data_IF_359946268565
#
_entry.id   IF_359946268565
#
_cell.length_a   1.000
_cell.length_b   1.000
_cell.length_c   1.000
_cell.angle_alpha   90.00
_cell.angle_beta   90.00
_cell.angle_gamma   90.00
#
_symmetry.space_group_name_H-M   'P 1'
#
loop_
_entity.id
_entity.type
_entity.pdbx_description
1 polymer ?
#
# COMPACT_ATOMS: atom_id res chain seq x y z
N UNK A 1 51.88 -46.55 17.14
CA UNK A 1 50.79 -46.72 17.57
C UNK A 1 49.86 -47.67 17.45
N UNK A 2 49.18 -47.72 18.80
CA UNK A 2 48.08 -48.99 19.25
C UNK A 2 47.47 -48.99 18.52
N UNK A 3 46.85 -50.21 16.75
CA UNK A 3 45.32 -50.16 16.53
C UNK A 3 44.04 -49.46 17.40
N UNK A 4 43.80 -49.56 18.81
CA UNK A 4 42.86 -48.90 19.43
C UNK A 4 42.52 -47.51 19.41
N UNK A 5 43.83 -46.67 19.72
CA UNK A 5 44.16 -45.13 19.50
C UNK A 5 44.39 -44.81 18.56
N UNK A 6 44.77 -45.54 17.35
CA UNK A 6 43.96 -45.03 15.87
C UNK A 6 42.21 -44.96 15.75
N UNK A 7 41.98 -46.15 15.95
CA UNK A 7 40.39 -46.35 15.95
C UNK A 7 39.62 -45.04 16.58
N UNK A 8 39.99 -44.85 17.95
CA UNK A 8 39.73 -44.29 18.86
C UNK A 8 39.81 -42.74 18.50
N UNK A 9 41.08 -42.29 17.56
CA UNK A 9 40.78 -41.09 16.50
C UNK A 9 40.46 -40.81 15.56
N UNK A 10 40.27 -41.52 14.84
CA UNK A 10 39.15 -41.70 13.62
C UNK A 10 37.97 -41.26 13.93
N UNK A 11 37.20 -41.80 14.75
CA UNK A 11 35.87 -41.52 15.96
C UNK A 11 35.96 -40.10 16.08
N UNK A 12 36.70 -39.34 16.82
CA UNK A 12 36.81 -38.14 17.10
C UNK A 12 36.52 -37.18 16.06
N UNK A 13 37.68 -37.88 14.84
CA UNK A 13 37.63 -36.81 13.75
C UNK A 13 36.49 -36.74 12.90
N UNK A 14 35.49 -38.09 12.74
CA UNK A 14 34.43 -38.03 12.38
C UNK A 14 33.04 -37.02 13.05
N UNK A 15 33.49 -37.39 14.44
CA UNK A 15 32.48 -36.25 15.10
C UNK A 15 32.80 -35.03 14.93
N UNK A 16 34.04 -34.53 14.61
CA UNK A 16 34.69 -33.50 14.51
C UNK A 16 33.88 -32.84 13.20
N UNK A 17 33.83 -33.31 12.31
CA UNK A 17 33.61 -33.45 10.95
C UNK A 17 31.90 -32.92 10.55
N UNK A 18 31.51 -34.18 11.49
CA UNK A 18 29.67 -34.34 11.57
C UNK A 18 29.42 -32.48 12.29
N UNK A 19 29.92 -32.55 13.46
CA UNK A 19 30.02 -31.04 13.88
C UNK A 19 30.05 -29.61 13.22
N UNK A 20 30.84 -30.09 12.51
CA UNK A 20 31.57 -28.87 11.43
C UNK A 20 30.27 -28.43 10.33
N UNK A 21 30.03 -29.61 9.86
CA UNK A 21 29.17 -29.94 8.48
C UNK A 21 27.91 -29.83 9.21
N UNK A 22 27.13 -30.14 10.78
CA UNK A 22 25.80 -29.28 11.10
C UNK A 22 25.82 -28.08 11.06
N UNK A 23 26.68 -27.33 11.60
CA UNK A 23 27.13 -26.05 12.06
C UNK A 23 27.14 -25.23 10.49
N UNK A 24 28.07 -25.57 9.73
CA UNK A 24 27.84 -24.94 8.64
C UNK A 24 26.12 -25.08 8.38
N UNK A 25 25.50 -25.87 8.01
CA UNK A 25 24.52 -26.49 8.04
C UNK A 25 23.08 -24.98 8.06
N UNK A 26 23.39 -25.17 9.73
CA UNK A 26 22.64 -24.22 10.15
C UNK A 26 22.83 -22.82 10.47
N UNK A 27 24.05 -22.00 10.13
CA UNK A 27 24.97 -21.46 9.81
C UNK A 27 24.30 -20.54 8.49
N UNK A 28 24.41 -21.19 7.79
CA UNK A 28 24.18 -20.84 6.17
C UNK A 28 23.11 -21.37 5.50
N UNK A 29 22.46 -22.32 5.64
CA UNK A 29 21.41 -22.95 5.41
C UNK A 29 19.68 -22.77 5.77
N UNK A 30 20.30 -22.60 7.46
CA UNK A 30 19.20 -22.07 7.98
C UNK A 30 19.09 -21.14 8.94
N UNK A 31 19.93 -19.89 8.31
CA UNK A 31 20.17 -19.22 8.98
C UNK A 31 19.05 -17.87 9.07
N UNK A 32 18.65 -17.52 8.12
CA UNK A 32 17.32 -16.96 7.28
C UNK A 32 16.21 -17.35 8.45
N UNK A 33 15.98 -18.48 8.20
CA UNK A 33 14.49 -18.63 8.91
C UNK A 33 14.95 -19.09 10.80
N UNK A 34 15.95 -19.34 11.01
CA UNK A 34 16.16 -18.70 12.48
C UNK A 34 16.11 -17.24 13.07
N UNK A 35 16.28 -16.07 11.82
CA UNK A 35 16.39 -14.85 12.40
C UNK A 35 15.15 -14.48 12.41
N UNK A 36 14.30 -15.22 11.33
CA UNK A 36 13.04 -14.80 10.76
C UNK A 36 12.06 -15.30 12.22
N UNK A 37 12.65 -16.26 12.89
CA UNK A 37 12.08 -17.41 14.11
C UNK A 37 11.31 -15.84 14.83
N UNK A 38 9.68 -15.74 15.03
CA UNK A 38 9.11 -14.91 16.30
C UNK A 38 9.99 -15.07 17.93
N UNK A 39 10.02 -16.70 17.80
CA UNK A 39 10.77 -16.86 19.53
C UNK A 39 11.88 -16.45 19.36
N UNK A 40 13.13 -16.17 18.44
CA UNK A 40 14.18 -15.26 18.56
C UNK A 40 14.46 -14.14 18.98
N UNK A 41 14.43 -13.47 20.54
CA UNK A 41 14.30 -12.55 20.84
C UNK A 41 15.97 -12.15 21.49
N UNK A 42 17.10 -13.04 20.55
CA UNK A 42 18.25 -12.34 20.49
C UNK A 42 18.45 -11.39 19.28
N UNK A 43 17.58 -11.65 18.27
CA UNK A 43 17.56 -10.87 17.36
C UNK A 43 16.83 -9.82 17.44
N UNK A 44 15.69 -9.81 18.05
CA UNK A 44 15.09 -8.55 18.45
C UNK A 44 15.76 -7.69 19.36
N UNK A 45 16.32 -8.48 20.39
CA UNK A 45 17.60 -7.71 21.40
C UNK A 45 18.49 -6.55 20.50
N UNK A 46 19.08 -7.28 19.65
CA UNK A 46 20.23 -6.85 18.91
C UNK A 46 19.88 -5.55 18.01
N UNK A 47 18.23 -5.88 17.40
CA UNK A 47 18.02 -4.72 16.46
C UNK A 47 17.43 -3.61 17.30
N UNK A 48 16.96 -3.59 18.94
CA UNK A 48 16.77 -3.14 19.12
C UNK A 48 17.88 -2.36 20.28
N UNK A 49 19.10 -2.99 20.25
CA UNK A 49 20.25 -2.42 20.57
C UNK A 49 21.12 -1.53 19.80
N UNK A 50 20.77 -1.35 18.42
CA UNK A 50 21.46 -0.46 17.54
C UNK A 50 20.65 0.60 16.81
N UNK A 51 21.17 1.83 16.76
CA UNK A 51 20.29 3.11 16.59
C UNK A 51 19.95 2.93 15.40
N UNK A 52 18.59 2.67 14.87
CA UNK A 52 18.04 2.56 14.04
C UNK A 52 17.96 3.80 13.14
N UNK A 53 18.15 3.83 11.78
CA UNK A 53 17.85 5.00 10.68
C UNK A 53 16.43 6.02 10.68
N UNK A 54 17.10 7.15 11.23
CA UNK A 54 15.78 8.09 10.70
C UNK A 54 14.78 7.69 9.17
N UNK A 55 13.69 8.10 9.47
CA UNK A 55 12.47 8.53 8.09
C UNK A 55 12.25 9.96 8.13
N UNK A 56 12.43 10.41 6.80
CA UNK A 56 12.28 11.80 6.91
C UNK A 56 11.21 12.52 5.64
N UNK A 57 10.61 13.05 5.28
CA UNK A 57 10.04 14.25 4.84
C UNK A 57 10.13 15.16 4.83
N UNK A 58 10.43 15.98 3.07
CA UNK A 58 10.86 16.98 2.81
C UNK A 58 12.00 17.79 3.51
N UNK A 59 13.18 16.60 4.19
CA UNK A 59 14.01 17.02 5.28
C UNK A 59 13.79 17.46 7.07
N UNK A 60 12.06 16.78 6.59
CA UNK A 60 11.83 16.87 8.54
C UNK A 60 12.03 15.45 9.20
N UNK A 61 12.23 15.27 10.39
CA UNK A 61 12.26 13.87 10.96
C UNK A 61 10.98 12.98 11.68
N UNK A 62 10.43 12.37 10.71
CA UNK A 62 9.10 11.52 11.07
C UNK A 62 9.26 10.38 11.61
N UNK A 63 10.42 9.90 11.59
CA UNK A 63 10.36 9.31 12.38
C UNK A 63 11.86 8.87 13.05
N UNK A 64 12.58 8.45 14.22
CA UNK A 64 13.96 8.69 14.76
C UNK A 64 14.02 7.72 15.99
N UNK A 65 15.31 6.98 16.09
CA UNK A 65 15.70 6.42 17.19
C UNK A 65 15.72 7.31 18.40
N UNK A 66 15.73 7.21 19.75
CA UNK A 66 15.93 7.80 20.58
C UNK A 66 16.74 7.08 21.58
N UNK A 67 17.99 7.14 22.29
CA UNK A 67 18.74 6.80 23.32
C UNK A 67 18.06 6.65 24.81
N UNK A 68 17.70 5.25 25.22
CA UNK A 68 17.12 5.20 26.35
C UNK A 68 18.03 4.80 26.98
N UNK A 69 17.42 4.70 28.76
CA UNK A 69 18.47 3.78 29.79
C UNK A 69 18.06 1.88 30.54
N UNK A 70 17.01 2.00 29.38
CA UNK A 70 16.83 0.96 29.45
C UNK A 70 17.30 -0.32 28.81
N UNK A 71 16.95 -1.72 28.95
CA UNK A 71 17.52 -2.76 28.26
C UNK A 71 17.25 -2.96 26.50
N UNK A 72 16.26 -2.36 26.48
CA UNK A 72 16.50 -1.98 24.60
C UNK A 72 17.26 -0.50 24.55
N UNK A 73 18.09 -0.76 24.27
CA UNK A 73 18.67 1.04 24.35
C UNK A 73 18.53 1.81 23.48
N UNK A 74 17.78 1.55 22.96
CA UNK A 74 17.08 2.64 21.86
C UNK A 74 15.50 3.10 21.77
N UNK A 75 14.56 3.96 21.88
CA UNK A 75 13.48 4.14 21.41
C UNK A 75 13.06 4.34 20.53
N UNK A 76 11.97 4.15 19.52
CA UNK A 76 11.92 4.45 18.18
C UNK A 76 10.26 5.66 18.61
N UNK A 77 10.89 6.62 18.04
CA UNK A 77 9.99 8.02 18.67
C UNK A 77 9.66 8.54 16.80
N UNK A 78 8.06 8.78 16.98
CA UNK A 78 7.43 9.49 16.02
C UNK A 78 6.89 11.10 16.76
N UNK A 79 7.64 11.62 15.87
CA UNK A 79 7.20 13.17 16.40
C UNK A 79 5.69 13.72 16.63
N UNK A 80 5.69 13.81 18.00
CA UNK A 80 4.16 13.91 18.47
C UNK A 80 3.59 14.86 17.14
N UNK A 81 4.20 16.29 16.54
CA UNK A 81 3.43 17.08 16.13
C UNK A 81 2.93 16.59 14.57
N UNK A 82 1.94 15.11 14.25
CA UNK A 82 1.31 14.87 13.28
C UNK A 82 1.93 13.20 13.06
N UNK A 83 1.97 12.34 14.23
CA UNK A 83 2.63 11.01 14.11
C UNK A 83 1.43 10.42 13.92
N UNK A 84 0.43 10.62 14.03
CA UNK A 84 -1.12 10.20 13.26
C UNK A 84 -1.13 10.03 11.80
N UNK A 85 -0.18 11.61 11.05
CA UNK A 85 -0.73 11.97 9.71
C UNK A 85 0.33 10.84 8.94
N UNK A 86 1.71 11.05 9.92
CA UNK A 86 2.45 9.64 8.98
C UNK A 86 2.38 8.48 9.07
N UNK A 87 1.38 8.08 10.27
CA UNK A 87 1.44 6.78 10.30
C UNK A 87 1.11 5.83 9.01
N UNK A 88 0.47 6.13 8.18
CA UNK A 88 0.25 5.17 6.83
C UNK A 88 1.55 5.56 5.69
N UNK A 89 2.33 6.07 6.22
CA UNK A 89 3.60 6.07 5.74
C UNK A 89 4.74 5.52 6.19
N UNK A 90 4.76 5.96 7.82
CA UNK A 90 6.18 4.96 8.31
C UNK A 90 5.93 3.35 9.17
N UNK A 91 4.27 3.49 8.98
CA UNK A 91 4.03 2.59 10.31
C UNK A 91 4.44 2.53 11.82
N UNK A 92 4.38 1.52 12.12
CA UNK A 92 5.06 1.47 13.46
C UNK A 92 6.55 0.26 13.54
N UNK A 93 7.19 0.67 14.81
CA UNK A 93 8.57 -0.63 15.07
C UNK A 93 8.39 -0.47 16.15
N UNK A 94 7.54 -1.78 16.49
CA UNK A 94 7.13 -2.53 17.82
C UNK A 94 7.74 -3.73 18.34
N UNK A 95 8.17 -3.90 19.93
CA UNK A 95 9.21 -4.90 20.06
C UNK A 95 8.27 -6.18 20.24
N UNK A 96 7.47 -6.21 20.24
CA UNK A 96 6.19 -7.22 20.79
C UNK A 96 5.45 -7.03 19.18
N UNK A 97 4.77 -6.49 17.78
CA UNK A 97 3.80 -6.33 17.44
C UNK A 97 4.75 -6.22 16.17
N UNK A 98 6.02 -6.74 16.09
CA UNK A 98 6.82 -6.40 14.87
C UNK A 98 6.76 -5.07 14.04
N UNK A 99 6.58 -4.41 12.80
CA UNK A 99 6.54 -3.61 12.35
C UNK A 99 5.59 -3.37 10.51
N UNK A 100 5.42 -2.44 10.35
CA UNK A 100 4.43 -1.73 9.25
C UNK A 100 5.26 -1.03 8.56
N UNK A 101 4.45 -0.94 7.30
CA UNK A 101 5.36 0.33 6.01
C UNK A 101 6.51 0.20 5.54
N UNK A 102 7.01 1.72 5.91
CA UNK A 102 8.55 1.71 5.61
C UNK A 102 9.51 1.08 6.35
N UNK A 103 8.48 1.16 8.06
CA UNK A 103 9.53 0.67 9.33
C UNK A 103 9.78 -1.29 8.96
N UNK A 104 8.73 -1.75 8.10
CA UNK A 104 8.98 -3.07 7.19
C UNK A 104 9.78 -3.42 6.38
N UNK A 105 9.33 -2.71 5.25
CA UNK A 105 9.75 -2.85 4.01
C UNK A 105 11.06 -1.94 3.65
N UNK A 106 11.53 -1.60 4.68
CA UNK A 106 13.25 -0.92 4.71
C UNK A 106 13.66 -1.51 5.71
N UNK A 107 13.28 -2.27 6.80
CA UNK A 107 13.93 -2.70 7.70
C UNK A 107 15.31 -3.24 7.82
N UNK A 108 15.97 -3.93 6.46
CA UNK A 108 17.13 -4.32 6.22
C UNK A 108 18.21 -3.06 6.20
N UNK A 109 18.10 -1.98 5.66
CA UNK A 109 18.52 -0.45 5.89
C UNK A 109 18.20 0.42 6.69
N UNK A 110 16.90 0.33 6.97
CA UNK A 110 16.96 1.52 8.62
C UNK A 110 17.53 0.56 10.04
N UNK A 111 17.69 -0.81 9.86
CA UNK A 111 18.83 -1.56 10.85
C UNK A 111 19.73 -1.45 10.09
N UNK A 112 20.46 -1.24 9.56
CA UNK A 112 21.82 -1.44 9.30
C UNK A 112 22.28 -2.38 8.57
N UNK A 113 21.25 -3.72 8.32
CA UNK A 113 22.01 -5.19 7.79
C UNK A 113 22.03 -5.24 6.40
N UNK A 114 21.92 -3.96 5.49
CA UNK A 114 21.82 -3.96 4.07
C UNK A 114 23.24 -4.17 3.37
N UNK A 115 23.41 -4.85 2.88
CA UNK A 115 24.60 -4.78 1.96
C UNK A 115 24.96 -3.72 1.24
N UNK A 116 24.04 -2.61 0.78
CA UNK A 116 24.44 -1.18 0.74
C UNK A 116 25.20 -0.13 1.34
N UNK A 117 25.20 -0.47 3.38
CA UNK A 117 26.06 0.39 4.00
C UNK A 117 26.98 -0.72 4.55
N UNK A 118 27.31 -1.94 3.73
CA UNK A 118 28.63 -2.52 4.32
C UNK A 118 30.00 -1.51 4.44
N UNK A 119 30.24 -0.78 3.35
CA UNK A 119 31.13 -0.11 3.49
C UNK A 119 31.16 1.00 4.94
N UNK A 120 29.99 1.50 5.09
CA UNK A 120 29.72 2.62 6.32
C UNK A 120 29.98 1.57 7.39
N UNK A 121 29.59 -0.04 8.06
CA UNK A 121 29.71 -0.80 8.79
C UNK A 121 31.19 -0.93 8.78
N UNK A 122 32.08 -1.08 8.07
CA UNK A 122 33.51 -1.12 7.43
C UNK A 122 34.20 -0.01 8.10
N UNK A 123 33.67 0.79 7.74
CA UNK A 123 34.35 2.19 8.85
C UNK A 123 33.71 2.42 10.30
N UNK A 124 32.66 2.22 10.79
CA UNK A 124 31.95 2.20 11.95
C UNK A 124 33.20 1.39 12.56
N UNK A 125 32.92 -0.22 12.27
CA UNK A 125 34.10 -0.78 12.77
C UNK A 125 35.37 -0.50 13.23
N UNK A 126 35.97 0.22 12.37
CA UNK A 126 37.54 0.01 12.27
C UNK A 126 37.44 1.88 13.55
N UNK A 127 36.67 2.25 13.65
CA UNK A 127 36.89 3.82 14.20
C UNK A 127 36.03 3.59 15.91
N UNK A 128 35.78 2.04 16.00
CA UNK A 128 34.59 1.77 17.58
C UNK A 128 33.26 2.37 17.49
N UNK A 129 32.78 2.39 16.62
CA UNK A 129 31.35 3.08 16.60
C UNK A 129 30.63 1.92 16.68
N UNK A 130 29.51 2.04 17.42
CA UNK A 130 27.97 0.99 17.43
C UNK A 130 27.67 1.64 15.64
N UNK A 131 27.33 0.32 14.84
CA UNK A 131 26.16 0.47 13.75
C UNK A 131 25.18 0.66 13.65
N UNK A 132 25.07 1.99 12.78
CA UNK A 132 23.81 2.85 12.41
C UNK A 132 23.07 2.51 11.17
N UNK A 133 21.55 2.44 11.76
CA UNK A 133 20.76 2.16 10.60
C UNK A 133 20.82 3.38 9.22
N UNK A 134 20.75 3.38 7.90
CA UNK A 134 20.42 3.74 7.46
C UNK A 134 19.45 4.88 6.99
N UNK A 135 19.93 6.08 6.66
CA UNK A 135 17.96 6.90 6.76
C UNK A 135 17.58 6.92 5.96
N UNK A 136 16.40 7.03 5.61
CA UNK A 136 15.07 6.75 4.81
C UNK A 136 14.61 8.22 4.48
N UNK A 137 14.59 8.75 2.98
CA UNK A 137 14.13 9.80 2.49
C UNK A 137 12.78 9.68 2.04
N UNK A 138 12.00 9.98 2.65
CA UNK A 138 10.50 9.69 1.13
C UNK A 138 10.30 11.03 0.62
N UNK A 139 9.45 10.92 -0.59
CA UNK A 139 9.00 11.86 -1.21
C UNK A 139 7.45 12.53 -1.00
N UNK A 140 7.08 12.66 0.22
CA UNK A 140 6.26 13.22 1.20
C UNK A 140 6.47 14.26 1.32
N UNK A 141 5.68 15.04 1.13
CA UNK A 141 5.79 16.87 1.08
C UNK A 141 4.65 16.86 3.01
N UNK A 142 5.22 17.28 4.18
CA UNK A 142 4.79 17.12 5.27
C UNK A 142 3.76 18.30 5.68
N UNK A 143 3.76 19.28 5.04
CA UNK A 143 3.27 20.08 5.02
C UNK A 143 1.65 19.69 4.29
N UNK A 144 1.19 18.77 3.07
CA UNK A 144 0.53 18.82 1.87
C UNK A 144 -0.12 17.46 3.10
N UNK A 145 0.57 16.57 3.54
CA UNK A 145 0.42 15.45 4.70
C UNK A 145 -0.47 15.73 5.51
N UNK A 146 -0.34 16.76 6.21
CA UNK A 146 -0.61 17.40 7.73
C UNK A 146 -2.04 18.10 7.59
N UNK A 147 -2.42 18.66 6.01
CA UNK A 147 -3.46 19.46 6.00
C UNK A 147 -4.33 18.33 4.98
N UNK A 148 -3.82 17.40 4.31
CA UNK A 148 -4.86 16.29 3.57
C UNK A 148 -5.12 15.18 4.99
N UNK A 149 -4.65 15.36 6.34
CA UNK A 149 -4.90 14.52 6.96
C UNK A 149 -6.04 15.04 7.85
N UNK A 150 -5.68 16.58 8.05
CA UNK A 150 -6.63 17.21 9.03
C UNK A 150 -8.15 17.76 8.50
N UNK A 151 -7.97 17.89 7.00
CA UNK A 151 -9.38 18.18 6.53
C UNK A 151 -10.04 16.68 6.51
N UNK A 152 -9.46 15.72 6.68
CA UNK A 152 -10.27 13.95 6.68
C UNK A 152 -10.51 13.81 8.01
N UNK A 153 -9.56 14.40 8.58
CA UNK A 153 -9.96 14.32 10.65
C UNK A 153 -10.93 15.03 11.16
N UNK A 154 -11.29 16.56 10.17
CA UNK A 154 -12.18 17.29 10.37
C UNK A 154 -13.64 17.28 9.86
N UNK A 155 -13.69 17.29 8.63
CA UNK A 155 -14.45 17.42 7.35
C UNK A 155 -15.51 16.40 7.34
N UNK A 156 -15.34 15.56 8.33
CA UNK A 156 -16.86 14.80 8.70
C UNK A 156 -17.34 14.52 10.01
N UNK A 157 -18.92 14.29 10.36
CA UNK A 157 -19.10 14.49 11.81
C UNK A 157 -18.86 12.83 12.35
N UNK A 158 -17.38 12.96 13.40
CA UNK A 158 -17.28 11.65 13.61
C UNK A 158 -15.52 11.38 13.27
N UNK A 159 -15.06 12.09 12.13
CA UNK A 159 -14.26 11.69 11.07
C UNK A 159 -14.38 11.14 9.96
N UNK A 160 -13.79 11.88 8.64
CA UNK A 160 -13.90 11.08 7.08
C UNK A 160 -13.76 9.25 7.31
N UNK A 161 -13.93 8.94 6.81
CA UNK A 161 -13.39 7.05 7.05
C UNK A 161 -13.22 6.97 5.15
N UNK A 162 -11.51 7.16 5.34
CA UNK A 162 -11.30 6.74 3.78
C UNK A 162 -9.92 6.61 3.52
N UNK A 163 -9.09 7.09 2.21
CA UNK A 163 -7.98 8.20 2.13
C UNK A 163 -7.99 9.42 1.39
N UNK A 164 -6.61 9.49 1.34
CA UNK A 164 -6.14 11.07 0.26
C UNK A 164 -4.73 10.53 -0.38
N UNK A 165 -4.78 10.69 -1.55
CA UNK A 165 -3.51 10.26 -2.24
C UNK A 165 -2.96 11.63 -3.11
N UNK A 166 -1.95 12.11 -2.91
CA UNK A 166 -1.43 13.15 -3.90
C UNK A 166 0.21 12.63 -4.86
N UNK A 167 -0.07 12.30 -6.11
CA UNK A 167 0.84 12.12 -6.75
C UNK A 167 1.20 13.20 -7.84
N UNK A 168 2.49 13.30 -7.88
CA UNK A 168 3.36 14.68 -8.79
C UNK A 168 3.14 13.85 -10.10
N UNK A 169 2.61 14.29 -11.69
CA UNK A 169 2.14 13.33 -12.69
C UNK A 169 3.26 13.14 -13.26
N UNK A 170 4.21 14.06 -13.56
CA UNK A 170 5.90 14.39 -14.46
C UNK A 170 6.43 13.10 -13.24
N UNK A 171 6.57 12.67 -12.09
CA UNK A 171 7.45 11.96 -12.01
C UNK A 171 7.28 10.74 -10.80
N UNK A 172 5.90 10.84 -10.84
CA UNK A 172 5.30 9.84 -10.28
C UNK A 172 5.19 9.49 -8.46
N UNK A 173 6.21 10.54 -7.76
CA UNK A 173 6.58 10.88 -6.90
C UNK A 173 4.76 10.92 -5.95
N UNK A 174 4.82 10.03 -4.85
CA UNK A 174 4.00 10.22 -4.04
C UNK A 174 3.91 11.42 -3.03
N UNK A 175 3.28 12.19 -2.75
CA UNK A 175 3.50 14.06 -2.10
C UNK A 175 3.06 13.50 -0.94
N UNK A 176 1.47 13.15 -0.88
CA UNK A 176 0.28 12.76 0.40
C UNK A 176 0.15 11.26 -0.12
N UNK A 177 0.03 10.24 1.18
CA UNK A 177 -0.36 9.25 1.45
C UNK A 177 -1.49 9.51 2.73
N UNK A 178 -2.65 9.30 2.95
CA UNK A 178 -3.80 9.57 4.17
C UNK A 178 -4.17 8.55 4.20
N UNK A 179 -4.48 8.03 5.47
CA UNK A 179 -5.29 7.30 5.81
C UNK A 179 -6.60 7.22 6.59
N UNK A 180 -7.70 6.99 7.00
CA UNK A 180 -8.27 7.67 8.07
C UNK A 180 -9.31 6.73 8.54
N UNK A 181 -9.82 6.02 10.03
CA UNK A 181 -9.25 7.02 10.92
C UNK A 181 -7.66 6.36 11.04
N UNK A 182 -6.72 6.78 11.69
CA UNK A 182 -5.18 6.40 12.32
C UNK A 182 -4.75 6.82 13.41
N UNK A 183 -4.04 6.35 13.78
CA UNK A 183 -3.24 5.43 15.04
C UNK A 183 -2.05 6.46 15.14
N UNK A 184 -1.73 6.60 16.60
CA UNK A 184 -0.18 7.27 17.02
C UNK A 184 1.15 5.99 17.02
N UNK A 185 1.76 5.70 16.46
CA UNK A 185 2.92 4.92 16.37
C UNK A 185 3.51 4.87 17.69
N UNK A 186 3.36 5.79 18.32
CA UNK A 186 4.42 5.75 19.40
C UNK A 186 3.81 5.24 20.70
N UNK A 187 2.67 4.72 20.44
CA UNK A 187 1.91 3.60 21.75
C UNK A 187 2.42 2.08 21.10
N UNK A 188 1.99 1.69 20.06
CA UNK A 188 3.30 0.45 19.82
C UNK A 188 4.64 0.25 19.83
N UNK A 189 5.35 1.52 19.68
CA UNK A 189 6.53 1.72 19.59
C UNK A 189 6.70 1.61 21.50
N UNK A 190 6.33 2.29 21.94
CA UNK A 190 6.42 1.80 23.82
C UNK A 190 7.05 1.06 24.28
N UNK A 191 7.95 1.49 25.73
CA UNK A 191 8.57 0.39 26.05
C UNK A 191 7.65 -0.23 27.41
N UNK A 192 6.61 0.64 27.63
CA UNK A 192 6.15 0.23 28.50
C UNK A 192 5.04 -0.99 28.22
N UNK A 193 4.76 -1.95 28.17
CA UNK A 193 4.01 -3.17 27.96
C UNK A 193 2.92 -3.11 28.11
N UNK A 194 1.92 -2.46 28.79
CA UNK A 194 0.48 -1.90 29.44
C UNK A 194 -0.02 -0.94 28.22
N UNK A 195 1.14 -0.04 27.71
CA UNK A 195 0.58 0.99 27.05
C UNK A 195 0.34 -0.02 25.37
N UNK A 196 1.58 -0.41 24.76
CA UNK A 196 1.08 -1.39 23.69
C UNK A 196 0.25 -2.26 23.92
N UNK A 197 -0.44 -2.72 24.75
CA UNK A 197 -1.11 -4.10 24.47
C UNK A 197 -2.80 -2.97 24.42
N UNK A 198 -2.95 -2.31 25.27
CA UNK A 198 -4.07 -1.17 25.60
C UNK A 198 -3.75 -0.57 23.92
N UNK A 199 -3.31 -0.33 23.45
CA UNK A 199 -3.41 0.27 22.38
C UNK A 199 -3.33 -0.47 21.44
N UNK A 200 -2.75 -2.01 20.84
CA UNK A 200 -3.11 -3.09 20.50
C UNK A 200 -4.48 -3.68 20.02
N UNK A 201 -5.17 -3.60 21.96
CA UNK A 201 -6.60 -4.15 21.75
C UNK A 201 -7.28 -3.57 21.34
N UNK A 202 -7.46 -2.21 21.33
CA UNK A 202 -8.20 -1.65 20.63
C UNK A 202 -8.03 -0.79 19.25
N UNK A 203 -7.03 -1.17 18.44
CA UNK A 203 -7.05 -0.78 17.48
C UNK A 203 -7.11 -2.08 16.45
N UNK A 204 -6.79 -3.43 17.12
CA UNK A 204 -7.38 -4.56 16.43
C UNK A 204 -8.67 -4.89 16.44
N UNK A 205 -9.86 -4.50 17.08
CA UNK A 205 -10.73 -4.86 17.10
C UNK A 205 -11.44 -4.99 15.97
N UNK A 206 -11.78 -6.45 15.78
CA UNK A 206 -12.59 -6.55 14.45
C UNK A 206 -13.97 -6.12 13.81
N UNK A 207 -14.61 -5.48 15.27
CA UNK A 207 -15.73 -4.57 15.25
C UNK A 207 -15.30 -2.67 14.96
N UNK A 208 -14.21 -2.66 15.26
CA UNK A 208 -13.36 -1.21 15.15
C UNK A 208 -13.41 -0.96 14.18
N UNK A 209 -12.79 0.31 14.42
CA UNK A 209 -12.73 1.17 12.69
C UNK A 209 -11.45 1.07 12.02
N UNK A 210 -10.88 -0.10 12.60
CA UNK A 210 -9.56 -0.24 11.80
C UNK A 210 -8.36 0.44 11.49
N UNK A 211 -7.90 1.29 12.65
CA UNK A 211 -6.93 2.81 12.13
C UNK A 211 -5.92 2.44 11.88
N UNK A 212 -5.22 0.84 11.85
CA UNK A 212 -4.09 0.34 11.62
C UNK A 212 -4.43 -0.01 9.86
N UNK A 213 -5.32 0.16 9.53
CA UNK A 213 -5.79 -0.35 8.31
C UNK A 213 -5.07 1.04 7.08
N UNK A 214 -3.62 0.45 6.44
CA UNK A 214 -3.52 1.66 5.16
C UNK A 214 -5.16 1.70 4.26
N UNK A 215 -5.77 2.59 4.08
CA UNK A 215 -6.55 2.74 3.30
C UNK A 215 -6.25 2.85 1.88
N UNK A 216 -5.30 3.78 1.57
CA UNK A 216 -4.50 4.37 0.37
C UNK A 216 -4.45 3.36 -0.45
N UNK A 217 -3.97 2.32 0.26
CA UNK A 217 -3.22 1.26 -0.48
C UNK A 217 -3.53 0.01 -0.80
N UNK A 218 -4.54 -0.45 0.85
CA UNK A 218 -4.65 -1.78 1.07
C UNK A 218 -6.37 -1.91 1.09
N UNK A 219 -7.36 -0.85 0.77
CA UNK A 219 -8.74 -0.72 0.72
C UNK A 219 -9.28 -0.94 -0.85
N UNK A 220 -9.99 -1.17 -1.31
CA UNK A 220 -10.59 -1.55 -2.41
C UNK A 220 -12.11 -0.32 -2.72
N UNK A 221 -12.19 0.04 -3.64
CA UNK A 221 -13.28 1.38 -3.48
C UNK A 221 -13.49 0.57 -4.83
N UNK A 222 -14.88 1.34 -4.91
CA UNK A 222 -15.75 0.94 -6.54
C UNK A 222 -14.83 2.80 -6.78
N UNK A 223 -14.76 3.14 -8.41
CA UNK A 223 -13.87 4.43 -8.57
C UNK A 223 -15.16 5.32 -9.37
N UNK A 224 -16.46 4.50 -9.21
CA UNK A 224 -17.52 5.69 -10.00
C UNK A 224 -16.70 5.93 -11.21
N UNK A 225 -17.29 7.48 -11.50
CA UNK A 225 -17.32 8.44 -12.48
C UNK A 225 -15.56 8.91 -13.32
N UNK A 226 -14.91 8.64 -12.05
CA UNK A 226 -13.66 8.68 -12.42
C UNK A 226 -13.21 7.66 -13.66
N UNK A 227 -13.72 6.38 -13.62
CA UNK A 227 -13.64 5.15 -14.68
C UNK A 227 -13.85 5.24 -15.95
N UNK A 228 -15.36 6.73 -16.51
CA UNK A 228 -15.04 6.85 -17.51
C UNK A 228 -14.03 6.93 -18.32
N UNK A 229 -12.67 7.64 -17.66
CA UNK A 229 -11.27 7.97 -18.51
C UNK A 229 -11.22 6.94 -18.97
N UNK A 230 -10.54 5.61 -18.23
CA UNK A 230 -10.46 4.54 -18.50
C UNK A 230 -11.60 3.75 -19.97
N UNK A 231 -13.01 3.83 -19.65
CA UNK A 231 -13.93 3.39 -20.79
C UNK A 231 -13.57 4.16 -22.09
N UNK A 232 -13.44 5.87 -21.96
CA UNK A 232 -13.22 6.54 -23.07
C UNK A 232 -12.09 6.01 -24.31
N UNK A 233 -10.94 5.89 -23.02
CA UNK A 233 -9.94 4.87 -23.79
C UNK A 233 -9.96 4.41 -24.60
N UNK A 234 -10.87 3.30 -24.17
CA UNK A 234 -11.41 1.83 -24.46
C UNK A 234 -11.86 2.61 -25.93
N UNK A 235 -12.85 2.87 -25.69
CA UNK A 235 -13.58 3.30 -26.70
C UNK A 235 -12.68 4.01 -28.27
N UNK A 236 -11.83 5.10 -27.67
CA UNK A 236 -10.80 6.12 -28.78
C UNK A 236 -9.88 4.76 -29.48
N UNK A 237 -9.05 3.81 -28.56
CA UNK A 237 -8.58 2.57 -29.27
C UNK A 237 -9.20 1.51 -29.96
N UNK A 238 -10.38 1.28 -29.86
CA UNK A 238 -11.41 1.00 -30.56
C UNK A 238 -12.03 1.93 -31.93
N UNK A 239 -11.57 2.92 -32.13
CA UNK A 239 -11.57 3.78 -33.40
C UNK A 239 -13.19 4.51 -33.26
N UNK A 240 -13.41 4.38 -32.14
CA UNK A 240 -15.01 4.99 -31.58
C UNK A 240 -14.58 6.52 -31.99
N UNK A 241 -14.92 7.34 -32.12
CA UNK A 241 -14.70 8.94 -32.57
C UNK A 241 -15.59 9.73 -31.32
N UNK A 242 -14.67 10.68 -30.60
CA UNK A 242 -15.27 11.31 -29.43
C UNK A 242 -16.70 11.77 -29.48
N UNK A 243 -16.73 12.51 -31.13
CA UNK A 243 -18.44 12.43 -31.96
C UNK A 243 -19.44 12.09 -31.78
N UNK A 244 -19.19 10.92 -31.55
CA UNK A 244 -20.12 9.13 -31.63
C UNK A 244 -21.21 10.14 -30.77
N UNK A 245 -22.20 9.64 -31.37
CA UNK A 245 -23.40 9.87 -30.85
C UNK A 245 -24.21 8.91 -29.68
N UNK A 246 -24.56 9.61 -28.77
CA UNK A 246 -24.60 8.59 -27.58
C UNK A 246 -26.29 8.84 -27.08
N UNK A 247 -26.56 8.19 -26.43
CA UNK A 247 -28.44 8.53 -25.81
C UNK A 247 -28.05 9.92 -24.42
N UNK A 248 -28.85 10.70 -24.77
CA UNK A 248 -28.94 11.69 -23.97
C UNK A 248 -30.27 11.11 -22.64
N UNK A 249 -30.83 10.56 -22.63
CA UNK A 249 -31.94 9.80 -21.87
C UNK A 249 -31.57 10.20 -19.98
N UNK A 250 -32.34 10.47 -19.49
CA UNK A 250 -32.00 10.62 -18.09
C UNK A 250 -32.43 8.72 -17.13
N UNK A 251 -32.84 7.77 -18.50
CA UNK A 251 -32.16 6.38 -18.20
C UNK A 251 -32.51 5.63 -19.59
N UNK A 252 -30.96 5.05 -19.18
CA UNK A 252 -30.86 3.58 -19.98
C UNK A 252 -30.99 2.31 -19.46
N UNK A 253 -32.19 1.72 -20.30
CA UNK A 253 -32.95 0.02 -19.93
C UNK A 253 -31.68 -0.99 -20.27
N UNK A 254 -31.16 -1.43 -19.14
CA UNK A 254 -29.84 -2.78 -19.19
C UNK A 254 -30.29 -3.82 -20.37
N UNK A 255 -29.54 -4.13 -21.54
CA UNK A 255 -29.93 -5.22 -21.97
C UNK A 255 -30.41 -6.30 -20.73
N UNK A 256 -31.43 -7.24 -21.85
CA UNK A 256 -32.16 -8.66 -21.42
C UNK A 256 -32.31 -8.50 -19.30
N UNK A 257 -32.74 -6.80 -19.38
CA UNK A 257 -33.38 -6.75 -17.94
C UNK A 257 -34.48 -5.93 -18.20
N UNK A 258 -35.29 -5.75 -16.54
CA UNK A 258 -36.52 -5.08 -16.49
C UNK A 258 -35.70 -3.66 -16.19
N UNK A 259 -34.33 -3.52 -15.55
CA UNK A 259 -33.98 -2.79 -14.74
C UNK A 259 -33.25 -1.30 -16.00
N UNK A 260 -33.37 -0.15 -15.13
CA UNK A 260 -33.08 0.98 -16.27
C UNK A 260 -31.85 1.40 -14.84
N UNK A 261 -30.55 2.02 -15.57
CA UNK A 261 -29.37 2.72 -14.99
C UNK A 261 -29.53 4.02 -15.59
N UNK A 262 -29.76 4.96 -14.32
CA UNK A 262 -29.86 6.05 -14.48
C UNK A 262 -28.67 7.33 -14.33
N UNK A 263 -29.20 8.78 -14.47
CA UNK A 263 -28.10 9.71 -14.49
C UNK A 263 -28.13 10.11 -13.02
N UNK A 264 -26.73 10.56 -12.93
CA UNK A 264 -27.25 11.40 -11.41
C UNK A 264 -28.27 11.91 -11.24
N UNK A 265 -29.03 12.40 -10.07
CA UNK A 265 -30.22 13.12 -10.12
C UNK A 265 -31.40 12.72 -10.67
N UNK A 266 -31.42 11.58 -11.48
CA UNK A 266 -32.50 11.14 -12.82
C UNK A 266 -32.54 12.26 -13.71
N UNK A 267 -31.56 12.99 -13.76
CA UNK A 267 -32.26 13.91 -15.34
C UNK A 267 -31.32 13.69 -16.69
N UNK A 268 -31.88 14.60 -17.76
CA UNK A 268 -31.36 14.11 -18.71
C UNK A 268 -29.86 14.78 -19.26
N UNK A 269 -29.05 14.16 -20.00
CA UNK A 269 -27.28 14.88 -20.31
C UNK A 269 -27.27 15.87 -20.58
N UNK A 270 -26.71 16.63 -20.31
CA UNK A 270 -26.95 18.43 -20.88
C UNK A 270 -26.24 18.11 -21.83
N UNK A 271 -26.31 19.59 -22.89
CA UNK A 271 -26.18 20.10 -23.93
C UNK A 271 -26.68 18.93 -25.22
N UNK A 272 -27.70 18.68 -25.05
CA UNK A 272 -28.23 16.85 -26.07
C UNK A 272 -28.44 18.07 -26.92
N UNK A 273 -28.62 17.42 -28.15
CA UNK A 273 -29.18 17.48 -29.64
C UNK A 273 -29.99 16.73 -30.08
N UNK A 274 -31.25 16.46 -30.19
CA UNK A 274 -31.87 15.49 -31.02
C UNK A 274 -32.09 14.37 -30.03
N UNK A 275 -31.94 14.10 -28.80
CA UNK A 275 -31.87 13.09 -28.10
C UNK A 275 -30.55 12.52 -28.07
N UNK A 276 -29.80 13.49 -28.30
CA UNK A 276 -28.24 12.55 -27.95
C UNK A 276 -27.15 13.47 -28.21
N UNK A 277 -26.06 12.61 -27.93
CA UNK A 277 -24.91 13.73 -26.79
C UNK A 277 -23.86 13.24 -27.55
N UNK A 278 -22.30 13.78 -27.82
CA UNK A 278 -21.24 13.57 -28.34
C UNK A 278 -20.58 12.33 -27.09
N UNK A 279 -19.43 11.69 -27.12
CA UNK A 279 -19.06 10.92 -26.22
C UNK A 279 -17.73 11.82 -25.17
N UNK A 280 -17.15 12.82 -25.77
CA UNK A 280 -16.36 14.12 -25.31
C UNK A 280 -17.90 15.04 -24.02
N UNK A 281 -19.38 15.22 -24.71
CA UNK A 281 -19.89 15.89 -23.97
C UNK A 281 -20.48 15.16 -22.67
N UNK A 282 -20.56 13.59 -23.18
CA UNK A 282 -21.02 13.18 -22.14
C UNK A 282 -19.85 12.78 -20.82
N UNK A 283 -18.44 12.81 -21.27
CA UNK A 283 -17.66 13.04 -20.36
C UNK A 283 -17.65 14.05 -19.33
N UNK A 284 -17.47 15.26 -20.10
CA UNK A 284 -17.78 16.30 -19.48
C UNK A 284 -18.47 16.91 -18.31
N UNK A 285 -20.33 16.38 -18.65
CA UNK A 285 -21.33 15.77 -17.56
C UNK A 285 -21.08 14.83 -16.88
N UNK A 286 -20.20 14.02 -17.62
CA UNK A 286 -20.37 12.30 -16.46
C UNK A 286 -21.64 11.50 -16.42
N UNK A 287 -22.30 11.85 -17.91
CA UNK A 287 -23.84 11.38 -17.75
C UNK A 287 -23.47 9.33 -18.16
N UNK A 288 -24.26 8.85 -16.69
CA UNK A 288 -24.29 7.25 -17.34
C UNK A 288 -24.54 6.44 -18.14
N UNK A 289 -25.70 7.30 -18.70
CA UNK A 289 -26.73 6.73 -19.55
C UNK A 289 -25.91 6.57 -20.86
N UNK A 290 -25.14 7.44 -21.27
CA UNK A 290 -24.53 7.79 -22.65
C UNK A 290 -23.06 6.25 -22.59
N UNK A 291 -22.55 6.51 -21.27
CA UNK A 291 -21.72 5.79 -21.39
C UNK A 291 -22.35 4.31 -21.51
N UNK A 292 -23.25 3.61 -20.89
CA UNK A 292 -23.72 2.42 -21.22
C UNK A 292 -24.39 2.06 -22.07
N UNK A 293 -24.83 3.19 -23.03
CA UNK A 293 -24.84 3.62 -24.75
C UNK A 293 -24.07 2.70 -25.39
N UNK A 294 -22.78 3.45 -25.02
CA UNK A 294 -21.58 3.40 -25.49
C UNK A 294 -20.85 2.26 -25.63
N UNK A 295 -20.71 1.65 -24.55
CA UNK A 295 -19.83 0.12 -24.49
C UNK A 295 -21.13 -0.96 -25.10
N UNK A 296 -22.61 -0.84 -24.88
CA UNK A 296 -23.45 -1.94 -25.43
C UNK A 296 -23.62 -1.68 -27.07
N UNK A 297 -23.86 -0.26 -27.37
CA UNK A 297 -24.15 -0.55 -28.71
C UNK A 297 -23.54 0.13 -30.13
N UNK A 298 -22.24 0.70 -29.44
CA UNK A 298 -21.16 1.45 -30.51
C UNK A 298 -20.04 0.89 -30.36
N UNK A 299 -19.57 -0.03 -29.27
CA UNK A 299 -18.53 -0.74 -29.27
C UNK A 299 -18.62 -2.52 -29.62
N UNK A 300 -18.03 -2.99 -30.93
CA UNK A 300 -17.69 -4.11 -30.98
C UNK A 300 -16.98 -4.73 -30.20
N UNK A 301 -16.94 -6.52 -29.47
CA UNK A 301 -15.94 -6.91 -28.67
C UNK A 301 -16.21 -5.94 -27.43
N UNK A 302 -17.06 -5.19 -27.00
CA UNK A 302 -16.63 -4.50 -25.84
C UNK A 302 -15.81 -4.50 -24.66
N UNK A 303 -16.69 -6.18 -24.24
CA UNK A 303 -15.60 -6.41 -23.25
C UNK A 303 -14.78 -7.35 -23.07
N UNK A 304 -14.06 -7.25 -24.46
CA UNK A 304 -12.59 -7.96 -24.29
C UNK A 304 -11.80 -6.37 -24.46
N UNK A 305 -12.11 -5.69 -25.06
CA UNK A 305 -11.25 -4.07 -25.40
C UNK A 305 -11.40 -3.31 -23.83
N UNK A 306 -12.49 -3.64 -23.68
CA UNK A 306 -12.67 -2.58 -22.12
C UNK A 306 -11.62 -3.23 -21.05
N UNK A 307 -11.46 -4.56 -21.13
CA UNK A 307 -10.68 -5.40 -20.14
C UNK A 307 -8.99 -5.33 -20.71
N UNK A 308 -8.89 -5.03 -21.82
CA UNK A 308 -7.44 -4.69 -22.59
C UNK A 308 -6.80 -3.39 -22.23
N UNK A 309 -8.03 -2.99 -22.34
CA UNK A 309 -7.77 -1.26 -21.52
C UNK A 309 -7.53 -0.77 -20.37
N UNK A 310 -8.58 -1.56 -19.38
CA UNK A 310 -8.15 -1.77 -18.04
C UNK A 310 -6.82 -1.43 -17.51
N UNK A 311 -6.35 -3.33 -17.83
CA UNK A 311 -5.12 -3.56 -17.74
C UNK A 311 -3.99 -2.60 -18.33
N UNK A 312 -4.02 -2.11 -19.36
CA UNK A 312 -2.98 -0.72 -19.86
C UNK A 312 -3.14 -0.26 -18.72
N UNK A 313 -4.07 0.29 -17.90
CA UNK A 313 -3.91 1.15 -16.57
C UNK A 313 -3.85 0.69 -15.64
N UNK A 314 -2.97 -0.53 -15.62
CA UNK A 314 -3.08 -1.21 -14.44
C UNK A 314 -3.81 -2.22 -13.38
N UNK A 315 -5.17 -2.07 -14.05
CA UNK A 315 -6.07 -2.82 -13.06
C UNK A 315 -5.60 -4.47 -14.05
N UNK A 316 -6.18 -5.27 -12.77
CA UNK A 316 -6.06 -6.82 -12.94
C UNK A 316 -4.81 -7.19 -13.38
N UNK A 317 -3.60 -6.47 -13.07
CA UNK A 317 -2.25 -6.61 -13.02
C UNK A 317 -1.80 -6.70 -11.81
N UNK A 318 -0.75 -6.73 -11.28
CA UNK A 318 0.42 -6.28 -9.99
C UNK A 318 0.19 -4.64 -10.11
N UNK A 319 -0.33 -4.52 -8.32
CA UNK A 319 -0.10 -2.74 -8.46
C UNK A 319 1.13 -2.38 -8.61
N UNK A 320 1.54 -0.88 -8.44
CA UNK A 320 2.37 0.30 -8.95
C UNK A 320 3.74 -0.40 -7.84
N UNK A 321 4.67 -0.30 -8.34
CA UNK A 321 5.79 -0.64 -7.85
C UNK A 321 6.29 0.53 -6.64
N UNK A 322 5.83 0.37 -5.44
CA UNK A 322 6.27 1.00 -4.43
C UNK A 322 6.89 0.60 -3.49
N UNK A 323 7.71 0.95 -2.48
CA UNK A 323 8.54 -0.34 -1.07
C UNK A 323 7.18 -0.91 -0.18
N UNK A 324 5.90 -0.33 -0.55
CA UNK A 324 5.02 -1.61 0.18
C UNK A 324 4.26 -2.03 -0.73
N UNK A 325 3.02 -3.43 -0.18
CA UNK A 325 2.45 -4.08 -0.93
C UNK A 325 1.07 -3.15 -1.22
N UNK A 326 0.67 -3.10 -2.53
CA UNK A 326 -0.47 -2.38 -2.82
C UNK A 326 -1.17 -3.80 -3.27
N UNK A 327 -2.39 -3.35 -2.66
CA UNK A 327 -3.88 -4.22 -3.23
C UNK A 327 -4.29 -4.15 -4.91
N UNK A 328 -4.31 -5.42 -5.14
CA UNK A 328 -4.48 -5.44 -6.81
C UNK A 328 -5.95 -4.65 -7.19
N UNK A 329 -6.16 -3.89 -7.97
CA UNK A 329 -7.08 -3.11 -8.61
C UNK A 329 -7.37 -4.43 -9.68
N UNK A 330 -9.14 -4.36 -9.61
CA UNK A 330 -9.45 -5.24 -10.49
C UNK A 330 -10.94 -4.56 -11.64
N UNK A 331 -10.79 -4.73 -12.72
CA UNK A 331 -12.53 -4.75 -13.40
C UNK A 331 -13.73 -5.86 -12.77
N UNK A 332 -13.17 -7.21 -11.94
CA UNK A 332 -13.40 -8.31 -11.76
C UNK A 332 -14.22 -8.70 -13.26
N UNK A 333 -15.18 -9.50 -12.57
CA UNK A 333 -16.37 -9.98 -13.69
C UNK A 333 -16.87 -9.60 -14.54
N UNK A 334 -17.21 -9.80 -15.61
CA UNK A 334 -17.86 -9.26 -16.76
C UNK A 334 -19.20 -10.28 -17.60
N UNK A 335 -20.00 -10.88 -17.19
CA UNK A 335 -20.93 -12.20 -18.09
C UNK A 335 -21.53 -11.30 -19.25
N UNK A 336 -22.02 -10.69 -18.89
CA UNK A 336 -22.83 -9.94 -19.60
C UNK A 336 -23.00 -8.62 -19.72
N UNK A 337 -23.93 -8.27 -20.78
CA UNK A 337 -23.97 -6.84 -21.56
C UNK A 337 -24.83 -6.30 -19.83
N UNK A 338 -25.15 -6.03 -19.53
CA UNK A 338 -25.54 -5.25 -17.85
C UNK A 338 -24.74 -5.20 -17.17
N UNK A 339 -23.38 -6.08 -17.16
CA UNK A 339 -22.22 -5.94 -15.84
C UNK A 339 -21.60 -4.97 -17.12
N UNK A 340 -21.55 -5.45 -18.00
CA UNK A 340 -20.89 -3.98 -18.99
C UNK A 340 -20.81 -2.53 -18.48
N UNK A 341 -22.15 -2.58 -18.76
CA UNK A 341 -22.77 -1.30 -18.71
C UNK A 341 -22.60 -0.39 -17.15
N UNK A 342 -22.91 -1.45 -15.95
CA UNK A 342 -22.37 -0.42 -14.79
C UNK A 342 -21.15 -0.64 -14.76
N UNK A 343 -20.08 -1.47 -14.87
CA UNK A 343 -18.24 -1.51 -15.15
C UNK A 343 -18.03 -0.16 -16.02
N UNK A 344 -18.53 -0.11 -16.97
CA UNK A 344 -18.13 1.03 -17.99
C UNK A 344 -18.54 2.27 -16.74
N UNK A 345 -19.31 2.43 -16.01
CA UNK A 345 -18.95 4.18 -15.31
C UNK A 345 -18.76 3.60 -13.68
N UNK A 346 -17.52 2.62 -13.25
CA UNK A 346 -17.04 2.54 -12.21
C UNK A 346 -17.71 1.95 -11.15
N UNK A 347 -18.57 0.90 -11.63
CA UNK A 347 -19.69 0.31 -10.48
C UNK A 347 -19.45 -1.17 -10.34
N UNK A 348 -20.36 -1.61 -10.18
CA UNK A 348 -20.50 -3.08 -9.83
C UNK A 348 -18.85 -3.77 -9.09
N UNK A 349 -18.69 -4.96 -10.27
CA UNK A 349 -16.81 -5.35 -9.16
C UNK A 349 -15.62 -4.67 -9.73
N UNK A 350 -15.89 -3.56 -10.33
CA UNK A 350 -14.59 -2.46 -10.65
C UNK A 350 -14.14 -2.03 -9.36
N UNK A 351 -13.23 -2.37 -8.92
CA UNK A 351 -12.68 -1.59 -7.67
C UNK A 351 -10.84 -1.27 -7.78
N UNK A 352 -10.87 -0.39 -7.21
CA UNK A 352 -9.58 0.54 -7.40
C UNK A 352 -9.01 0.83 -5.79
N UNK A 353 -7.38 0.56 -5.85
CA UNK A 353 -7.43 1.25 -4.22
C UNK A 353 -6.95 3.02 -4.74
N UNK A 354 -7.18 3.74 -3.70
CA UNK A 354 -7.05 5.35 -3.83
C UNK A 354 -5.62 5.25 -4.51
N UNK A 355 -4.54 4.96 -4.03
CA UNK A 355 -3.35 4.96 -4.90
C UNK A 355 -3.33 4.90 -6.48
N UNK A 356 -3.92 3.49 -6.54
CA UNK A 356 -4.63 3.59 -8.53
C UNK A 356 -5.47 4.26 -9.23
N UNK A 357 -6.63 4.98 -8.37
CA UNK A 357 -7.77 5.96 -8.96
C UNK A 357 -7.22 7.03 -9.00
#
# INVERSE_FOLDING_TARGET
MNNPIRRVSMVVIVMIVVLLANTTYVQVFKADALKSDPRNNRVLLDEYSRQRGAITAGGEVIAVSVPTDSRLKFLRSYPPEGAEAFAPVTGYFSYQYGSTEVERYENSFLSGSDDRLFGQRFTDMFSGRDPRGGNVVTTINPRLQRVAYNQMRNGCQGGCRGAVVAIAPNTGKILAMVSTPSFDPNKLASHDQSVRETAWAGWNDPNGNEPMLNRAINQLYPPGSTFKVVTSAAALRDGVSQDVRLTSASQFPLPDTTISLPNYGGETCPDSSGGTVSMATALKYSCNTAFADLVTNKMPDATSKFKDTARRFGLDESGPEIPMPVADSTVGAIPDRPALAQSAIGQRDVRLTPLEN
#
